data_IF_427481888824
#
_entry.id   IF_427481888824
#
_cell.length_a   1.000
_cell.length_b   1.000
_cell.length_c   1.000
_cell.angle_alpha   90.00
_cell.angle_beta   90.00
_cell.angle_gamma   90.00
#
_symmetry.space_group_name_H-M   'P 1'
#
loop_
_entity.id
_entity.type
_entity.pdbx_description
1 polymer ?
#
# COMPACT_ATOMS: atom_id res chain seq x y z
N UNK A 1 -32.33 38.86 -0.19
CA UNK A 1 -31.07 37.96 -0.69
C UNK A 1 -31.62 36.51 -0.44
N UNK A 2 -31.77 36.35 -1.50
CA UNK A 2 -31.96 34.48 -2.14
C UNK A 2 -30.21 34.19 -2.10
N UNK A 3 -29.45 33.63 -0.98
CA UNK A 3 -28.59 32.43 -1.37
C UNK A 3 -29.38 31.42 -1.69
N UNK A 4 -29.47 31.33 -2.95
CA UNK A 4 -29.43 30.25 -3.97
C UNK A 4 -28.17 28.90 -3.24
N UNK A 5 -28.70 28.08 -2.10
CA UNK A 5 -27.32 27.21 -2.04
C UNK A 5 -27.63 26.20 -3.10
N UNK A 6 -26.72 26.27 -4.05
CA UNK A 6 -26.74 25.15 -4.79
C UNK A 6 -25.80 24.06 -3.76
N UNK A 7 -26.45 23.46 -3.56
CA UNK A 7 -26.62 22.14 -3.16
C UNK A 7 -25.45 21.10 -3.87
N UNK A 8 -24.39 21.12 -3.40
CA UNK A 8 -23.23 20.49 -3.96
C UNK A 8 -23.45 19.17 -4.65
N UNK A 9 -23.06 18.80 -6.34
CA UNK A 9 -23.60 17.64 -6.24
C UNK A 9 -23.23 16.31 -5.58
N UNK A 10 -24.28 15.50 -5.34
CA UNK A 10 -24.25 14.31 -4.71
C UNK A 10 -23.44 13.41 -5.09
N UNK A 11 -21.85 12.93 -4.19
CA UNK A 11 -21.65 11.82 -4.90
C UNK A 11 -22.26 10.65 -4.51
N UNK A 12 -22.30 9.75 -6.01
CA UNK A 12 -22.58 8.37 -5.87
C UNK A 12 -21.28 7.44 -5.76
N UNK A 13 -21.83 6.91 -4.42
CA UNK A 13 -20.89 6.26 -4.04
C UNK A 13 -20.72 4.87 -4.45
N UNK A 14 -20.56 3.44 -5.16
CA UNK A 14 -20.67 2.06 -4.99
C UNK A 14 -21.40 1.53 -4.21
N UNK A 15 -22.91 0.67 -4.06
CA UNK A 15 -23.62 0.35 -3.17
C UNK A 15 -22.39 -0.43 -1.82
N UNK A 16 -22.00 -2.12 -2.74
CA UNK A 16 -20.80 -2.66 -2.17
C UNK A 16 -19.62 -2.15 -1.58
N UNK A 17 -19.17 -1.08 -1.49
CA UNK A 17 -17.86 -0.19 -1.28
C UNK A 17 -18.17 0.09 0.05
N UNK A 18 -17.40 -0.35 1.67
CA UNK A 18 -17.31 0.45 2.64
C UNK A 18 -16.52 1.80 2.51
N UNK A 19 -17.22 2.95 2.84
CA UNK A 19 -17.05 4.02 3.50
C UNK A 19 -15.95 4.08 4.41
N UNK A 20 -15.27 5.14 4.40
CA UNK A 20 -13.85 5.67 5.31
C UNK A 20 -14.82 6.35 6.29
N UNK A 21 -14.63 6.70 7.75
CA UNK A 21 -15.20 7.67 8.50
C UNK A 21 -14.01 8.68 8.42
N UNK A 22 -14.35 10.10 8.55
CA UNK A 22 -14.08 10.76 8.15
C UNK A 22 -12.56 11.23 9.23
N UNK A 23 -13.06 10.62 10.45
CA UNK A 23 -12.22 10.59 11.95
C UNK A 23 -10.83 9.56 11.31
N UNK A 24 -11.17 8.62 10.06
CA UNK A 24 -9.98 7.27 10.07
C UNK A 24 -9.37 7.91 9.03
N UNK A 25 -9.53 9.12 8.38
CA UNK A 25 -8.94 9.42 7.16
C UNK A 25 -7.24 9.38 7.40
N UNK A 26 -6.75 9.76 6.59
CA UNK A 26 -5.04 9.86 6.74
C UNK A 26 -4.58 10.44 5.66
N UNK A 27 -3.63 11.66 5.89
CA UNK A 27 -3.15 12.48 5.21
C UNK A 27 -2.01 10.82 3.81
N UNK A 28 -1.96 11.59 2.35
CA UNK A 28 -1.38 10.61 1.68
C UNK A 28 0.18 10.00 1.64
N UNK A 29 0.47 9.15 2.31
CA UNK A 29 1.87 8.75 2.46
C UNK A 29 2.80 9.01 1.65
N UNK A 30 2.73 8.85 0.40
CA UNK A 30 3.79 8.80 -1.10
C UNK A 30 3.34 10.46 -2.21
N UNK A 31 4.17 10.23 -2.87
CA UNK A 31 4.13 11.67 -3.68
C UNK A 31 3.07 12.05 -4.37
N UNK A 32 2.94 13.52 -3.27
CA UNK A 32 1.44 14.36 -4.32
C UNK A 32 1.95 15.57 -4.39
N UNK A 33 2.98 15.96 -5.45
CA UNK A 33 3.30 16.53 -6.08
C UNK A 33 2.81 17.02 -7.37
N UNK A 34 1.61 16.29 -7.76
CA UNK A 34 1.03 16.55 -8.96
C UNK A 34 -0.35 17.55 -8.62
N UNK A 35 -0.73 18.28 -9.15
CA UNK A 35 -2.22 19.44 -9.07
C UNK A 35 -2.93 18.61 -9.17
N UNK A 36 -4.12 18.88 -8.80
CA UNK A 36 -5.52 18.66 -8.91
C UNK A 36 -6.30 17.90 -9.96
N UNK A 37 -5.98 18.99 -11.01
CA UNK A 37 -6.03 18.59 -12.32
C UNK A 37 -5.51 17.00 -12.86
N UNK A 38 -4.51 17.02 -12.76
CA UNK A 38 -3.14 16.32 -13.15
C UNK A 38 -3.51 14.88 -12.72
N UNK A 39 -4.03 15.12 -11.11
CA UNK A 39 -4.71 13.84 -10.48
C UNK A 39 -5.61 12.95 -11.09
N UNK A 40 -6.87 14.10 -11.48
CA UNK A 40 -7.94 13.70 -12.16
C UNK A 40 -7.40 12.81 -13.60
N UNK A 41 -6.75 13.54 -14.35
CA UNK A 41 -6.32 13.68 -15.55
C UNK A 41 -5.74 12.13 -15.94
N UNK A 42 -5.02 11.97 -14.78
CA UNK A 42 -4.40 10.76 -14.60
C UNK A 42 -4.97 9.38 -14.45
N UNK A 43 -6.28 9.69 -13.68
CA UNK A 43 -6.99 8.87 -13.69
C UNK A 43 -7.41 7.86 -14.85
N UNK A 44 -7.82 9.03 -15.97
CA UNK A 44 -8.49 8.80 -16.97
C UNK A 44 -7.87 7.75 -17.25
N UNK A 45 -6.43 8.73 -18.30
CA UNK A 45 -5.36 8.41 -18.76
C UNK A 45 -4.68 7.06 -18.37
N UNK A 46 -4.58 6.59 -17.25
CA UNK A 46 -4.49 5.08 -16.96
C UNK A 46 -5.60 4.39 -17.22
N UNK A 47 -6.64 4.86 -16.67
CA UNK A 47 -7.99 3.38 -16.86
C UNK A 47 -7.88 3.21 -18.93
N UNK A 48 -8.20 4.59 -19.20
CA UNK A 48 -8.08 4.41 -20.80
C UNK A 48 -6.66 3.16 -21.58
N UNK A 49 -5.66 3.83 -20.95
CA UNK A 49 -4.47 2.55 -21.37
C UNK A 49 -4.45 1.23 -20.95
N UNK A 50 -4.58 1.13 -19.51
CA UNK A 50 -5.48 -0.12 -19.33
C UNK A 50 -6.48 -0.90 -20.10
N UNK A 51 -7.52 0.03 -21.06
CA UNK A 51 -8.60 -0.71 -21.95
C UNK A 51 -9.66 -0.28 -21.24
N UNK A 52 -9.93 0.66 -20.52
CA UNK A 52 -11.45 0.92 -19.80
C UNK A 52 -11.96 1.99 -20.98
N UNK A 53 -12.82 2.23 -21.35
CA UNK A 53 -13.96 3.05 -22.41
C UNK A 53 -15.17 3.45 -21.34
N UNK A 54 -15.14 4.93 -21.95
CA UNK A 54 -16.97 5.81 -20.95
C UNK A 54 -16.51 6.03 -19.83
N UNK A 55 -15.46 6.59 -19.22
CA UNK A 55 -14.44 7.04 -18.10
C UNK A 55 -15.67 8.05 -18.01
N UNK A 56 -15.98 8.30 -16.10
CA UNK A 56 -16.86 8.64 -15.90
C UNK A 56 -16.69 9.06 -14.21
N UNK A 57 -15.85 9.56 -14.06
CA UNK A 57 -15.65 10.23 -12.58
C UNK A 57 -16.61 11.44 -11.47
N UNK A 58 -17.25 10.22 -10.59
CA UNK A 58 -18.28 10.99 -9.55
C UNK A 58 -17.32 11.74 -8.59
N UNK A 59 -17.36 12.63 -8.44
CA UNK A 59 -17.20 13.75 -6.91
C UNK A 59 -18.38 14.29 -6.25
N UNK A 60 -18.44 14.90 -5.21
CA UNK A 60 -19.49 16.11 -4.71
C UNK A 60 -18.89 17.61 -5.00
N UNK A 61 -17.72 17.58 -5.68
CA UNK A 61 -17.65 18.76 -6.56
C UNK A 61 -17.92 18.87 -7.90
N UNK A 62 -18.24 20.15 -8.12
CA UNK A 62 -19.04 20.71 -9.51
C UNK A 62 -17.61 20.52 -10.63
N UNK A 63 -17.87 19.90 -11.56
CA UNK A 63 -17.14 19.79 -12.54
C UNK A 63 -17.25 20.67 -14.04
N UNK A 64 -15.94 20.99 -14.75
CA UNK A 64 -15.91 21.82 -15.79
C UNK A 64 -17.36 21.20 -16.82
N UNK A 65 -17.60 22.21 -17.83
CA UNK A 65 -18.73 21.42 -18.53
C UNK A 65 -17.94 20.67 -19.59
N UNK A 66 -16.85 21.15 -20.03
CA UNK A 66 -15.94 20.79 -21.09
C UNK A 66 -15.59 19.72 -20.80
N UNK A 67 -14.88 19.38 -19.51
CA UNK A 67 -14.28 18.60 -18.88
C UNK A 67 -14.80 17.54 -17.93
N UNK A 68 -16.26 17.09 -17.94
CA UNK A 68 -16.89 16.40 -17.16
C UNK A 68 -16.23 15.26 -15.86
N UNK A 69 -14.89 14.97 -16.61
CA UNK A 69 -13.69 13.80 -15.26
C UNK A 69 -13.28 15.14 -14.72
N UNK A 70 -12.95 16.06 -14.71
CA UNK A 70 -12.06 17.20 -14.12
C UNK A 70 -13.09 18.25 -12.89
N UNK A 71 -13.12 18.22 -11.24
CA UNK A 71 -13.69 18.96 -10.69
C UNK A 71 -13.02 20.52 -10.62
N UNK A 72 -13.76 21.24 -10.49
CA UNK A 72 -13.40 22.83 -10.39
C UNK A 72 -12.18 22.86 -9.26
N UNK A 73 -10.91 23.79 -9.85
CA UNK A 73 -9.82 23.78 -8.85
C UNK A 73 -9.65 24.22 -7.66
N UNK A 74 -10.65 25.67 -7.43
CA UNK A 74 -11.28 25.65 -5.86
C UNK A 74 -12.16 25.59 -5.08
N UNK A 75 -12.49 24.01 -5.74
CA UNK A 75 -13.82 23.71 -4.88
C UNK A 75 -13.33 22.77 -3.66
N UNK A 76 -14.03 22.93 -2.88
CA UNK A 76 -13.59 22.29 -1.29
C UNK A 76 -15.14 21.30 -0.66
N UNK A 77 -15.33 20.39 -1.36
CA UNK A 77 -16.57 19.59 -0.46
C UNK A 77 -16.26 19.00 0.75
N UNK A 78 -17.06 18.70 1.44
CA UNK A 78 -16.81 18.37 2.45
C UNK A 78 -17.09 16.25 2.38
N UNK A 79 -17.26 15.82 1.29
CA UNK A 79 -17.09 14.30 0.54
C UNK A 79 -15.40 14.73 0.16
N UNK A 80 -14.71 14.22 0.10
CA UNK A 80 -13.44 13.56 -0.48
C UNK A 80 -13.14 12.76 -1.73
N UNK A 81 -14.38 11.65 -1.06
CA UNK A 81 -14.79 10.47 -2.05
C UNK A 81 -14.32 10.68 -3.33
N UNK A 82 -13.68 10.04 -4.40
CA UNK A 82 -13.69 9.98 -6.03
C UNK A 82 -14.02 8.77 -6.15
N UNK A 83 -14.91 8.55 -6.93
CA UNK A 83 -15.65 6.96 -7.70
C UNK A 83 -15.31 7.87 -9.58
N UNK A 84 -14.63 6.13 -9.77
CA UNK A 84 -14.17 6.01 -11.36
C UNK A 84 -15.24 5.06 -11.30
N UNK A 85 -15.98 5.52 -12.58
CA UNK A 85 -16.96 4.23 -13.06
C UNK A 85 -16.27 4.16 -15.08
N UNK A 86 -16.23 3.07 -15.60
CA UNK A 86 -15.69 2.45 -16.73
C UNK A 86 -16.39 1.24 -16.91
N UNK A 87 -16.53 1.14 -18.32
CA UNK A 87 -16.70 0.06 -19.30
C UNK A 87 -15.39 -0.62 -19.72
N UNK A 88 -15.15 -2.11 -20.15
CA UNK A 88 -14.30 -2.62 -20.85
C UNK A 88 -13.98 -3.07 -22.22
N UNK A 89 -12.96 -2.41 -22.59
CA UNK A 89 -13.35 -2.99 -24.18
C UNK A 89 -13.11 -4.32 -24.31
N UNK A 90 -12.63 -5.41 -23.45
CA UNK A 90 -12.80 -6.81 -23.83
C UNK A 90 -13.96 -7.39 -22.92
N UNK A 91 -15.04 -6.58 -22.68
CA UNK A 91 -16.03 -7.36 -21.56
C UNK A 91 -17.66 -6.45 -22.30
N UNK A 92 -18.63 -7.83 -21.98
CA UNK A 92 -19.68 -7.05 -22.49
C UNK A 92 -19.81 -5.70 -22.04
N UNK A 93 -20.81 -5.21 -22.74
CA UNK A 93 -20.91 -3.24 -22.91
C UNK A 93 -21.81 -3.02 -22.25
N UNK A 94 -22.90 -3.80 -21.38
CA UNK A 94 -23.88 -3.59 -20.13
C UNK A 94 -22.91 -4.27 -18.56
N UNK A 95 -21.87 -4.74 -18.97
CA UNK A 95 -20.97 -4.65 -17.67
C UNK A 95 -20.47 -3.76 -16.95
N UNK A 96 -20.97 -2.90 -15.99
CA UNK A 96 -19.87 -1.58 -15.32
C UNK A 96 -18.88 -2.22 -14.57
N UNK A 97 -17.62 -1.15 -14.21
CA UNK A 97 -17.08 -1.36 -13.21
C UNK A 97 -16.86 -0.15 -12.51
N UNK A 98 -16.14 0.22 -11.27
CA UNK A 98 -15.77 1.16 -10.70
C UNK A 98 -14.70 0.72 -9.64
N UNK A 99 -14.17 1.99 -9.14
CA UNK A 99 -12.75 1.68 -8.43
C UNK A 99 -13.56 3.58 -7.86
N UNK A 100 -13.56 3.40 -6.35
CA UNK A 100 -13.51 4.42 -5.41
C UNK A 100 -12.30 4.03 -4.18
N UNK A 101 -12.08 5.31 -4.05
CA UNK A 101 -11.04 5.70 -3.15
C UNK A 101 -11.88 6.66 -1.88
N UNK A 102 -11.81 7.07 -0.39
CA UNK A 102 -12.17 7.92 0.46
C UNK A 102 -11.22 7.86 1.73
N UNK A 103 -9.90 7.44 1.57
CA UNK A 103 -9.55 6.86 2.67
C UNK A 103 -8.25 8.15 2.92
N UNK A 104 -8.15 9.06 2.17
CA UNK A 104 -7.42 10.18 2.17
C UNK A 104 -8.26 11.33 2.46
N UNK A 105 -7.76 12.54 3.51
CA UNK A 105 -8.19 13.60 3.31
C UNK A 105 -8.46 14.69 2.22
N UNK A 106 -8.17 14.33 1.12
CA UNK A 106 -8.65 15.22 -0.35
C UNK A 106 -9.09 14.37 -1.14
N UNK A 107 -9.66 15.23 -2.25
CA UNK A 107 -10.46 14.71 -3.65
C UNK A 107 -8.78 14.21 -4.34
N UNK A 108 -7.48 15.34 -4.06
CA UNK A 108 -6.20 15.36 -4.99
C UNK A 108 -5.71 13.89 -4.51
N UNK A 109 -5.68 13.69 -3.61
CA UNK A 109 -5.09 12.10 -2.71
C UNK A 109 -5.84 10.70 -3.31
N UNK A 110 -6.98 11.21 -3.16
CA UNK A 110 -8.03 9.80 -3.48
C UNK A 110 -7.86 9.62 -5.02
N UNK A 111 -8.10 11.10 -6.20
CA UNK A 111 -7.80 10.37 -7.25
C UNK A 111 -6.22 10.22 -7.58
N UNK A 112 -5.28 10.35 -6.67
CA UNK A 112 -3.85 10.02 -6.90
C UNK A 112 -3.85 8.64 -6.84
N UNK A 113 -4.07 8.33 -5.76
CA UNK A 113 -4.40 6.73 -5.47
C UNK A 113 -4.99 6.25 -6.89
N UNK A 114 -6.27 6.42 -6.81
CA UNK A 114 -7.38 5.29 -8.02
C UNK A 114 -5.91 5.58 -9.46
N UNK A 115 -5.27 6.65 -9.61
CA UNK A 115 -4.45 6.68 -10.86
C UNK A 115 -3.59 5.72 -10.70
N UNK A 116 -3.00 5.68 -9.69
CA UNK A 116 -1.73 4.63 -9.03
C UNK A 116 -2.44 3.48 -9.02
N UNK A 117 -3.22 3.37 -8.43
CA UNK A 117 -4.10 1.76 -9.04
C UNK A 117 -3.76 0.91 -10.19
N UNK A 118 -5.09 1.97 -11.06
CA UNK A 118 -4.96 1.61 -12.59
C UNK A 118 -3.44 1.05 -12.93
N UNK A 119 -2.82 1.90 -12.43
CA UNK A 119 -1.08 1.66 -13.48
C UNK A 119 -0.88 0.68 -12.89
N UNK A 120 -1.00 0.31 -12.03
CA UNK A 120 -0.45 -0.48 -11.07
C UNK A 120 -1.11 -2.10 -11.99
N UNK A 121 -2.58 -2.41 -12.10
CA UNK A 121 -3.02 -3.19 -12.49
C UNK A 121 -2.88 -3.72 -14.36
N UNK A 122 -2.89 -2.36 -15.37
CA UNK A 122 -2.00 -2.36 -16.04
C UNK A 122 -0.74 -3.02 -16.43
N UNK A 123 0.17 -2.54 -15.62
CA UNK A 123 1.44 -2.93 -15.57
C UNK A 123 1.41 -4.69 -15.21
N UNK A 124 0.77 -4.62 -14.00
CA UNK A 124 0.82 -6.18 -13.81
C UNK A 124 0.22 -7.22 -15.04
N UNK A 125 -0.57 -6.75 -15.83
CA UNK A 125 -1.08 -7.36 -16.53
C UNK A 125 -0.44 -7.68 -18.31
N UNK A 126 0.25 -6.32 -18.18
CA UNK A 126 1.20 -6.49 -19.51
C UNK A 126 2.67 -7.32 -19.17
N UNK A 127 2.95 -7.23 -17.96
CA UNK A 127 4.32 -7.82 -17.47
C UNK A 127 3.37 -9.32 -17.49
N UNK A 128 2.69 -10.11 -17.33
CA UNK A 128 2.18 -10.90 -17.45
C UNK A 128 2.01 -11.18 -15.66
N UNK A 129 2.19 -10.55 -15.07
CA UNK A 129 2.58 -10.86 -13.59
C UNK A 129 0.93 -10.93 -12.91
N UNK A 130 0.72 -12.23 -12.76
CA UNK A 130 -0.68 -12.33 -11.64
C UNK A 130 -0.20 -12.70 -10.06
N UNK A 131 -0.85 -11.87 -9.51
CA UNK A 131 -0.57 -12.49 -7.83
C UNK A 131 -2.00 -13.35 -7.48
N UNK A 132 -2.32 -14.01 -6.99
CA UNK A 132 -3.42 -14.24 -6.19
C UNK A 132 -3.43 -14.11 -4.82
N UNK A 133 -4.09 -13.92 -4.19
CA UNK A 133 -3.96 -13.54 -3.12
C UNK A 133 -4.08 -15.03 -1.93
N UNK A 134 -3.39 -15.68 -2.63
CA UNK A 134 -2.94 -17.31 -2.63
C UNK A 134 -1.20 -17.06 -2.48
N UNK A 135 -0.93 -16.10 -3.85
CA UNK A 135 0.66 -16.27 -4.07
C UNK A 135 1.45 -15.86 -3.04
N UNK A 136 1.17 -14.82 -1.81
CA UNK A 136 1.58 -14.79 -1.30
C UNK A 136 2.24 -15.65 0.27
N UNK A 137 1.38 -16.62 -0.19
CA UNK A 137 1.60 -18.34 0.58
C UNK A 137 2.53 -18.84 -0.02
N UNK A 138 2.44 -18.92 -1.54
CA UNK A 138 3.01 -19.45 -2.60
C UNK A 138 3.96 -19.26 -3.15
N UNK A 139 4.64 -17.88 -3.14
CA UNK A 139 5.59 -17.20 -3.59
C UNK A 139 6.11 -16.82 -2.22
N UNK A 140 5.92 -17.21 -1.33
CA UNK A 140 6.76 -17.55 0.25
C UNK A 140 7.75 -18.72 -0.41
N UNK A 141 8.94 -17.91 -0.48
CA UNK A 141 10.49 -18.92 -0.94
C UNK A 141 10.25 -19.89 0.38
N UNK A 142 10.30 -20.86 0.08
CA UNK A 142 10.23 -21.84 1.13
C UNK A 142 12.03 -21.68 1.96
N UNK A 143 11.92 -22.05 3.02
CA UNK A 143 13.27 -21.61 3.61
C UNK A 143 14.12 -22.63 3.13
N UNK A 144 15.55 -21.48 2.70
CA UNK A 144 16.10 -22.26 1.63
C UNK A 144 17.40 -23.83 2.18
N UNK A 145 16.92 -24.78 1.62
CA UNK A 145 17.31 -26.08 2.39
C UNK A 145 18.99 -25.61 2.17
N UNK A 146 19.22 -25.98 3.52
CA UNK A 146 20.31 -26.63 3.63
C UNK A 146 20.13 -28.02 3.92
N UNK A 147 20.45 -29.20 2.31
CA UNK A 147 19.92 -30.00 2.20
C UNK A 147 19.88 -31.05 3.38
N UNK A 148 19.49 -31.67 3.21
CA UNK A 148 18.99 -33.17 4.14
C UNK A 148 18.36 -33.57 4.46
N UNK A 149 17.72 -35.20 4.83
CA UNK A 149 16.37 -35.99 4.73
C UNK A 149 15.93 -36.13 6.07
N UNK A 150 14.80 -36.03 6.53
CA UNK A 150 13.47 -36.20 8.03
C UNK A 150 14.28 -35.95 8.73
N UNK A 151 13.87 -34.67 9.18
CA UNK A 151 14.33 -33.83 10.41
C UNK A 151 12.83 -33.20 11.22
N UNK A 152 12.37 -33.98 12.32
CA UNK A 152 11.29 -33.48 12.78
C UNK A 152 11.61 -32.09 12.62
N UNK A 153 10.96 -31.15 12.98
CA UNK A 153 11.32 -29.79 13.30
C UNK A 153 11.45 -29.77 14.87
N UNK A 154 12.27 -29.85 15.48
CA UNK A 154 13.18 -29.65 16.44
C UNK A 154 13.70 -27.61 16.29
N UNK A 155 13.21 -26.84 16.82
CA UNK A 155 13.76 -25.41 17.23
C UNK A 155 15.04 -25.73 17.33
N UNK A 156 16.15 -25.62 16.61
CA UNK A 156 17.76 -25.52 16.67
C UNK A 156 17.91 -24.87 17.67
N UNK A 157 17.92 -25.06 19.02
CA UNK A 157 18.72 -24.29 20.26
C UNK A 157 19.57 -23.41 19.52
N UNK A 158 20.19 -22.07 19.85
CA UNK A 158 21.34 -21.32 18.98
C UNK A 158 22.54 -22.56 19.60
N UNK A 159 23.26 -22.14 18.78
CA UNK A 159 24.40 -23.21 18.80
C UNK A 159 25.71 -22.36 19.47
N UNK A 160 24.83 -21.23 19.64
CA UNK A 160 25.80 -20.12 20.89
C UNK A 160 25.04 -19.24 21.88
N UNK A 161 25.40 -19.34 22.60
CA UNK A 161 24.40 -18.47 23.84
C UNK A 161 23.83 -17.52 23.49
N UNK A 162 23.07 -17.11 23.63
CA UNK A 162 21.79 -15.78 23.54
C UNK A 162 22.70 -14.26 24.09
N UNK A 163 23.38 -14.17 25.20
CA UNK A 163 23.70 -13.34 25.49
C UNK A 163 25.30 -13.21 25.35
N UNK A 164 26.26 -14.04 24.73
CA UNK A 164 27.55 -13.98 23.90
C UNK A 164 27.03 -13.61 22.29
N UNK A 165 26.07 -13.92 21.67
CA UNK A 165 25.98 -13.46 20.52
C UNK A 165 25.32 -11.55 20.37
N UNK A 166 24.54 -11.35 21.48
CA UNK A 166 24.42 -9.90 21.46
C UNK A 166 25.27 -8.97 22.29
N UNK A 167 26.41 -9.44 22.83
CA UNK A 167 27.16 -9.35 23.74
C UNK A 167 26.88 -8.42 25.24
N UNK A 168 25.55 -9.19 25.38
CA UNK A 168 24.58 -8.89 26.75
C UNK A 168 24.95 -9.61 28.06
N UNK A 169 25.00 -8.92 29.44
CA UNK A 169 25.06 -9.93 30.25
C UNK A 169 23.78 -10.51 30.68
N UNK A 170 23.75 -12.09 31.47
CA UNK A 170 22.79 -12.63 31.98
C UNK A 170 21.53 -11.50 33.18
N UNK A 171 20.87 -11.83 32.34
CA UNK A 171 19.38 -11.17 32.97
C UNK A 171 19.60 -9.32 32.63
N UNK A 172 20.16 -9.30 31.72
CA UNK A 172 20.18 -8.06 31.22
C UNK A 172 18.42 -7.37 30.79
N UNK A 173 17.70 -6.06 31.09
CA UNK A 173 16.76 -5.81 31.04
C UNK A 173 16.43 -5.50 29.16
N UNK A 174 14.92 -5.62 28.58
CA UNK A 174 14.49 -5.87 27.44
C UNK A 174 14.94 -4.27 26.87
N UNK A 175 15.21 -3.46 26.94
CA UNK A 175 16.13 -2.08 26.62
C UNK A 175 17.60 -2.48 25.97
N UNK A 176 18.13 -3.16 26.33
CA UNK A 176 19.36 -3.10 26.63
C UNK A 176 19.76 -4.18 25.70
N UNK A 177 18.81 -4.93 25.53
CA UNK A 177 18.53 -6.42 24.41
C UNK A 177 18.54 -5.91 23.32
N UNK A 178 17.22 -5.00 23.09
CA UNK A 178 17.04 -4.18 22.04
C UNK A 178 17.83 -3.48 21.29
N UNK A 179 18.74 -2.49 22.12
CA UNK A 179 19.69 -1.72 21.74
C UNK A 179 21.12 -2.40 21.54
N UNK A 180 21.53 -3.68 21.88
CA UNK A 180 22.64 -4.30 21.18
C UNK A 180 22.02 -4.79 20.10
N UNK A 181 21.23 -5.71 19.82
CA UNK A 181 20.92 -5.84 18.16
C UNK A 181 20.71 -4.64 17.44
N UNK A 182 20.08 -3.62 17.57
CA UNK A 182 20.30 -2.46 16.73
C UNK A 182 21.79 -2.16 16.46
N UNK A 183 22.52 -2.21 17.43
CA UNK A 183 24.05 -1.89 16.88
C UNK A 183 24.74 -2.85 16.16
N UNK A 184 24.74 -4.30 16.64
CA UNK A 184 25.25 -5.13 15.97
C UNK A 184 24.50 -4.97 14.51
N UNK A 185 23.30 -4.94 14.27
CA UNK A 185 22.69 -4.57 12.76
C UNK A 185 23.28 -4.08 11.93
N UNK A 186 23.50 -2.67 12.54
CA UNK A 186 24.06 -1.59 12.28
C UNK A 186 25.53 -1.81 11.52
N UNK A 187 26.41 -2.64 12.24
CA UNK A 187 27.59 -3.06 12.23
C UNK A 187 27.63 -4.09 11.17
N UNK A 188 26.73 -5.23 10.98
CA UNK A 188 26.65 -6.34 9.85
C UNK A 188 25.67 -5.70 8.63
N UNK A 189 25.30 -4.73 8.07
CA UNK A 189 24.89 -4.11 6.74
C UNK A 189 25.55 -4.01 5.92
N UNK A 190 25.44 -4.85 4.91
CA UNK A 190 26.36 -5.19 3.86
C UNK A 190 26.94 -3.70 3.07
N UNK A 191 26.09 -2.66 2.84
CA UNK A 191 26.90 -1.38 2.58
C UNK A 191 28.09 -0.95 3.40
N UNK A 192 28.21 -1.45 4.70
CA UNK A 192 29.30 -0.90 4.90
C UNK A 192 30.37 -2.10 5.81
N UNK A 193 30.44 -3.29 4.92
CA UNK A 193 31.19 -3.89 4.73
C UNK A 193 31.24 -5.01 5.57
N UNK A 194 30.24 -5.66 6.04
CA UNK A 194 29.72 -7.06 6.66
C UNK A 194 30.73 -7.67 7.77
N UNK A 195 30.12 -7.70 8.62
CA UNK A 195 31.03 -8.37 10.25
C UNK A 195 31.40 -9.87 9.33
N UNK A 196 31.94 -10.27 9.14
CA UNK A 196 32.11 -11.81 9.15
C UNK A 196 31.56 -12.62 10.50
N UNK A 197 31.28 -11.97 11.18
CA UNK A 197 31.36 -13.02 12.58
C UNK A 197 29.85 -13.53 13.29
N UNK A 198 28.86 -12.75 12.81
CA UNK A 198 27.61 -12.79 12.92
C UNK A 198 27.00 -12.38 11.30
N UNK A 199 25.57 -13.64 11.63
CA UNK A 199 24.42 -13.26 10.29
C UNK A 199 23.45 -12.77 11.08
N UNK A 200 22.88 -11.89 10.38
CA UNK A 200 21.76 -10.71 10.95
C UNK A 200 20.77 -11.83 10.87
N UNK A 201 20.36 -13.02 10.52
CA UNK A 201 19.67 -14.27 10.84
C UNK A 201 20.25 -14.48 12.41
N UNK A 202 21.56 -14.88 13.04
CA UNK A 202 21.45 -14.94 14.06
C UNK A 202 21.44 -14.36 14.78
N UNK A 203 21.48 -13.02 14.99
CA UNK A 203 20.89 -12.14 16.19
C UNK A 203 19.54 -11.44 16.02
N UNK A 204 19.15 -12.13 15.02
CA UNK A 204 17.61 -12.04 15.19
C UNK A 204 16.86 -13.11 16.18
N UNK A 205 17.37 -13.85 15.83
CA UNK A 205 17.25 -15.41 16.98
C UNK A 205 17.47 -15.29 18.21
N UNK A 206 19.26 -14.71 18.53
CA UNK A 206 19.35 -14.29 19.76
C UNK A 206 18.49 -13.45 20.59
N UNK A 207 17.80 -11.99 19.78
CA UNK A 207 16.91 -11.48 20.49
C UNK A 207 15.76 -12.15 20.66
N UNK A 208 15.05 -13.06 20.60
CA UNK A 208 13.78 -13.23 20.48
C UNK A 208 13.87 -14.41 21.45
N UNK A 209 14.86 -15.05 21.50
CA UNK A 209 15.35 -16.11 22.98
C UNK A 209 15.34 -15.36 24.28
N UNK A 210 16.02 -13.94 23.95
CA UNK A 210 15.89 -13.26 25.35
C UNK A 210 14.70 -12.50 25.84
N UNK A 211 14.01 -12.42 24.77
CA UNK A 211 12.81 -11.42 24.99
C UNK A 211 11.80 -12.10 25.09
N UNK A 212 11.38 -13.33 24.65
CA UNK A 212 10.67 -14.33 24.71
C UNK A 212 10.59 -15.19 26.21
N UNK A 213 11.83 -15.36 27.03
CA UNK A 213 12.14 -15.83 28.10
C UNK A 213 11.74 -14.96 29.63
#
# INVERSE_FOLDING_TARGET
MNTTEQRAPELHWPEDYPRTEPAERDSYPGDISVTRKEAFVSVVDELERWGATDVRISTASTHYKDQPNIPHQHDTPDDVGVVARFRREDRPADEGYAIACDRWETQLENARSIGLYARRKRLAERCGVTTADSEFETARLPPGDESGPDVIAVEPEPDRDPHEVLGVAEGAPDPVVKGAFRELVKEGHADQGGNDEYDVSELKQARDALLDA
#
